data_IF_423117204940
#
_entry.id   IF_423117204940
#
_cell.length_a   1.000
_cell.length_b   1.000
_cell.length_c   1.000
_cell.angle_alpha   90.00
_cell.angle_beta   90.00
_cell.angle_gamma   90.00
#
_symmetry.space_group_name_H-M   'P 1'
#
loop_
_entity.id
_entity.type
_entity.pdbx_description
1 polymer ?
#
# COMPACT_ATOMS: atom_id res chain seq x y z
N UNK A 1 -7.64 -9.36 -6.12
CA UNK A 1 -7.00 -8.11 -5.38
C UNK A 1 -8.16 -7.24 -5.17
N UNK A 2 -8.50 -6.81 -3.82
CA UNK A 2 -9.54 -5.68 -3.87
C UNK A 2 -9.21 -4.17 -3.87
N UNK A 3 -8.11 -3.59 -4.30
CA UNK A 3 -7.62 -2.70 -3.91
C UNK A 3 -7.66 -1.87 -5.67
N UNK A 4 -8.39 -2.16 -6.38
CA UNK A 4 -8.59 -1.81 -7.62
C UNK A 4 -8.69 0.02 -7.57
N UNK A 5 -9.53 0.40 -6.49
CA UNK A 5 -9.51 1.70 -6.19
C UNK A 5 -8.37 2.61 -6.13
N UNK A 6 -7.08 1.92 -5.92
CA UNK A 6 -6.00 2.60 -5.94
C UNK A 6 -4.72 2.59 -7.13
N UNK A 7 -5.15 1.90 -7.74
CA UNK A 7 -4.47 1.66 -8.84
C UNK A 7 -4.88 3.03 -10.26
N UNK A 8 -6.03 3.30 -10.09
CA UNK A 8 -6.29 5.16 -10.66
C UNK A 8 -5.50 5.78 -9.87
N UNK A 9 -5.68 5.79 -8.52
CA UNK A 9 -4.57 6.95 -8.01
C UNK A 9 -3.05 6.91 -8.53
N UNK A 10 -2.50 5.57 -8.56
CA UNK A 10 -1.59 5.67 -9.20
C UNK A 10 -1.02 5.65 -10.02
N UNK A 11 -1.90 5.55 -10.75
CA UNK A 11 -1.90 5.77 -12.42
C UNK A 11 -1.69 7.09 -12.86
N UNK A 12 -2.66 7.97 -12.32
CA UNK A 12 -2.72 9.17 -12.36
C UNK A 12 -1.79 10.15 -11.32
N UNK A 13 -0.64 9.79 -10.43
CA UNK A 13 0.08 10.80 -10.02
C UNK A 13 1.39 10.72 -11.12
N UNK A 14 1.37 9.71 -12.27
CA UNK A 14 2.46 9.98 -13.38
C UNK A 14 3.83 9.33 -12.54
N UNK A 15 3.36 8.74 -11.84
CA UNK A 15 4.71 8.07 -11.22
C UNK A 15 4.87 6.48 -11.83
N UNK A 16 4.03 5.90 -12.81
CA UNK A 16 4.38 4.96 -14.09
C UNK A 16 4.71 5.58 -15.21
N UNK A 17 5.07 4.85 -15.89
CA UNK A 17 5.20 4.36 -17.56
C UNK A 17 4.17 3.45 -17.92
N UNK A 18 3.99 2.15 -17.11
CA UNK A 18 3.27 1.12 -17.49
C UNK A 18 2.56 0.88 -16.39
N UNK A 19 0.80 0.66 -16.68
CA UNK A 19 0.06 0.41 -15.09
C UNK A 19 0.07 -0.82 -15.52
N UNK A 20 -0.09 -1.47 -16.29
CA UNK A 20 -0.31 -3.15 -16.37
C UNK A 20 0.62 -3.88 -16.14
N UNK A 21 1.85 -3.21 -16.53
CA UNK A 21 3.38 -4.20 -15.87
C UNK A 21 3.24 -3.72 -14.54
N UNK A 22 3.10 -2.89 -13.51
CA UNK A 22 3.70 -2.67 -12.20
C UNK A 22 2.21 -3.53 -11.27
N UNK A 23 1.04 -3.41 -12.53
CA UNK A 23 -0.32 -4.01 -11.61
C UNK A 23 -0.29 -5.90 -11.84
N UNK A 24 1.08 -6.34 -12.94
CA UNK A 24 1.21 -7.05 -12.63
C UNK A 24 2.79 -7.64 -11.56
N UNK A 25 3.18 -6.69 -11.48
CA UNK A 25 4.50 -7.04 -10.33
C UNK A 25 4.04 -7.36 -9.09
N UNK A 26 3.17 -6.06 -8.60
CA UNK A 26 1.99 -6.61 -7.58
C UNK A 26 1.12 -7.89 -7.23
N UNK A 27 0.59 -8.52 -8.36
CA UNK A 27 0.08 -10.03 -8.05
C UNK A 27 1.20 -10.73 -8.11
N UNK A 28 2.33 -10.86 -8.65
CA UNK A 28 3.00 -11.57 -8.97
C UNK A 28 3.71 -11.32 -6.87
N UNK A 29 4.21 -10.33 -6.45
CA UNK A 29 4.46 -10.13 -5.00
C UNK A 29 3.21 -10.51 -4.11
N UNK A 30 2.28 -10.96 -4.46
CA UNK A 30 0.88 -11.25 -3.87
C UNK A 30 0.73 -12.63 -3.64
N UNK A 31 1.41 -13.34 -4.68
CA UNK A 31 1.38 -14.70 -4.99
C UNK A 31 2.44 -15.34 -4.10
N UNK A 32 3.70 -14.66 -3.29
CA UNK A 32 4.73 -15.01 -2.71
C UNK A 32 4.36 -15.20 -1.23
N UNK A 33 2.90 -14.78 -1.04
CA UNK A 33 2.27 -14.53 -0.13
C UNK A 33 1.48 -13.37 0.36
N UNK A 34 0.42 -13.43 0.96
CA UNK A 34 -0.32 -12.34 1.24
C UNK A 34 0.37 -11.16 2.02
N UNK A 35 -0.41 -9.79 1.47
CA UNK A 35 0.40 -8.42 1.91
C UNK A 35 -0.75 -8.11 3.12
N UNK A 36 -1.43 -8.58 3.16
CA UNK A 36 -2.77 -8.47 4.56
C UNK A 36 -1.23 -8.89 5.71
N UNK A 37 -1.45 -7.99 6.45
CA UNK A 37 -0.14 -7.63 7.64
C UNK A 37 -1.22 -7.85 9.37
N UNK A 38 -2.56 -8.16 9.21
CA UNK A 38 -3.57 -8.18 10.06
C UNK A 38 -3.60 -6.62 10.50
N UNK A 39 -4.48 -6.41 11.80
CA UNK A 39 -4.58 -5.09 12.19
C UNK A 39 -5.66 -4.42 11.32
N UNK A 40 -5.93 -4.73 10.39
CA UNK A 40 -7.05 -4.15 9.23
C UNK A 40 -6.01 -3.63 8.43
N UNK A 41 -4.94 -4.02 8.01
CA UNK A 41 -3.97 -3.35 7.23
C UNK A 41 -3.36 -4.46 6.16
N UNK A 42 -3.70 -3.50 4.89
CA UNK A 42 -2.45 -4.47 3.84
C UNK A 42 -1.81 -3.22 3.57
N UNK A 43 -0.23 -3.63 3.00
CA UNK A 43 0.81 -3.02 2.05
C UNK A 43 1.03 -3.70 1.17
N UNK A 44 -0.05 -3.79 -0.08
CA UNK A 44 0.61 -4.30 -1.28
C UNK A 44 1.75 -3.73 -2.09
N UNK A 45 2.82 -3.92 -2.41
CA UNK A 45 3.94 -3.59 -2.63
C UNK A 45 4.97 -4.34 -3.88
N UNK A 46 5.16 -3.98 -4.97
CA UNK A 46 6.36 -4.50 -6.14
C UNK A 46 7.42 -3.47 -6.33
N UNK A 47 8.42 -4.33 -6.77
CA UNK A 47 9.24 -3.72 -7.78
C UNK A 47 9.12 -3.81 -8.95
N UNK A 48 9.42 -3.08 -10.15
CA UNK A 48 8.83 -2.64 -11.66
C UNK A 48 9.48 -1.99 -12.23
N UNK A 49 10.27 -2.15 -13.28
CA UNK A 49 10.48 -0.90 -14.70
C UNK A 49 10.00 -0.36 -14.65
N UNK A 50 8.19 -0.38 -14.17
CA UNK A 50 7.13 0.48 -15.31
C UNK A 50 7.23 1.64 -14.17
N UNK A 51 7.95 1.86 -12.94
CA UNK A 51 7.82 2.86 -11.83
C UNK A 51 8.94 3.47 -12.56
N UNK A 52 9.03 4.79 -12.24
CA UNK A 52 9.30 6.04 -12.38
C UNK A 52 9.79 6.73 -11.34
N UNK A 53 9.49 6.96 -10.77
CA UNK A 53 10.06 7.10 -8.99
C UNK A 53 8.93 6.47 -7.86
N UNK A 54 9.91 6.05 -6.56
CA UNK A 54 8.54 5.56 -5.29
C UNK A 54 7.27 5.95 -5.25
N UNK A 55 6.65 5.55 -5.08
CA UNK A 55 5.66 6.34 -4.28
C UNK A 55 4.76 5.42 -3.94
N UNK A 56 4.01 6.00 -2.94
CA UNK A 56 3.08 5.36 -1.47
C UNK A 56 1.18 5.77 -2.25
N UNK A 57 0.77 4.99 -2.42
CA UNK A 57 -0.67 5.51 -2.53
C UNK A 57 -1.77 4.76 -0.74
N UNK A 58 -1.93 6.04 -0.86
CA UNK A 58 -2.67 5.36 0.73
C UNK A 58 -4.52 5.25 0.54
N UNK A 59 -5.02 4.64 1.02
CA UNK A 59 -6.48 4.61 0.89
C UNK A 59 -7.42 3.47 2.41
N UNK A 60 -8.45 4.09 2.44
CA UNK A 60 -9.22 4.09 3.38
C UNK A 60 -10.79 3.33 2.96
N UNK A 61 -10.55 1.68 3.14
CA UNK A 61 -11.49 1.35 2.94
C UNK A 61 -12.86 0.97 4.25
N UNK A 62 -14.09 1.63 4.59
CA UNK A 62 -14.17 1.48 5.53
C UNK A 62 -14.95 0.37 6.41
N UNK A 63 -15.70 -0.15 4.91
CA UNK A 63 -16.56 -1.32 4.59
C UNK A 63 -14.84 -2.88 4.94
N UNK A 64 -13.97 -2.60 4.92
CA UNK A 64 -12.80 -3.37 4.68
C UNK A 64 -12.53 -4.30 3.09
N UNK A 65 -11.97 -4.72 3.11
CA UNK A 65 -11.65 -5.95 1.90
C UNK A 65 -10.76 -6.48 2.21
N UNK A 66 -11.43 -8.15 2.00
CA UNK A 66 -10.85 -9.57 1.71
C UNK A 66 -9.35 -9.19 1.14
N UNK A 67 -8.43 -10.09 2.06
CA UNK A 67 -6.78 -9.59 1.48
C UNK A 67 -6.15 -10.80 2.29
N UNK A 68 -6.93 -12.11 2.68
CA UNK A 68 -5.97 -13.19 3.40
C UNK A 68 -5.15 -12.64 4.04
N UNK A 69 -5.80 -11.51 5.20
CA UNK A 69 -4.79 -11.00 6.11
C UNK A 69 -4.08 -12.36 7.13
N UNK A 70 -3.11 -12.06 7.84
CA UNK A 70 -2.44 -13.43 8.58
C UNK A 70 -3.39 -13.83 9.67
N UNK A 71 -4.17 -12.33 10.38
CA UNK A 71 -5.30 -12.79 11.42
C UNK A 71 -6.51 -13.05 11.18
N UNK A 72 -6.84 -13.04 9.29
CA UNK A 72 -7.75 -13.99 9.03
C UNK A 72 -9.36 -12.10 8.88
N UNK A 73 -8.56 -11.05 9.47
CA UNK A 73 -9.16 -9.76 9.54
C UNK A 73 -9.44 -9.06 7.77
N UNK A 74 -10.40 -8.38 7.97
CA UNK A 74 -10.45 -7.79 6.43
C UNK A 74 -9.47 -6.65 6.63
N UNK A 75 -8.79 -5.91 5.51
CA UNK A 75 -7.99 -5.04 5.39
C UNK A 75 -8.89 -3.63 5.29
N UNK A 76 -8.94 -2.83 6.23
CA UNK A 76 -9.70 -0.80 6.35
C UNK A 76 -8.36 -0.66 5.40
N UNK A 77 -7.02 -0.55 6.06
CA UNK A 77 -6.32 0.79 5.62
C UNK A 77 -5.07 -0.35 4.62
N UNK A 78 -4.94 0.86 3.24
CA UNK A 78 -4.23 0.45 2.09
C UNK A 78 -3.33 0.86 1.98
N UNK A 79 -1.94 0.78 1.65
CA UNK A 79 -0.97 1.28 1.48
C UNK A 79 -0.14 0.47 0.17
N UNK A 80 -0.32 0.92 -0.96
CA UNK A 80 0.04 0.46 -2.06
C UNK A 80 1.52 1.17 -2.49
N UNK A 81 2.54 0.40 -2.23
CA UNK A 81 4.25 0.64 -2.55
C UNK A 81 4.44 0.42 -3.89
N UNK A 82 4.63 1.56 -5.09
CA UNK A 82 5.69 1.64 -6.17
C UNK A 82 6.73 1.52 -5.99
N UNK A 83 7.71 0.80 -6.54
CA UNK A 83 9.05 0.95 -6.37
C UNK A 83 9.68 0.73 -7.63
N UNK A 84 10.57 1.58 -8.15
CA UNK A 84 11.33 1.63 -9.36
C UNK A 84 12.23 0.23 -8.96
N UNK A 85 12.38 -0.44 -10.30
CA UNK A 85 13.35 -1.99 -10.40
C UNK A 85 14.68 -1.62 -10.52
N UNK A 86 15.23 -0.25 -10.72
CA UNK A 86 16.98 -0.26 -10.69
C UNK A 86 17.16 0.57 -8.83
N UNK A 87 15.96 0.97 -8.02
CA UNK A 87 15.72 1.23 -6.57
C UNK A 87 15.51 0.25 -5.58
N UNK A 88 16.36 -0.92 -6.32
CA UNK A 88 15.87 -2.38 -5.92
C UNK A 88 16.76 -2.29 -4.46
N UNK A 89 17.54 -1.53 -4.40
CA UNK A 89 18.67 -1.20 -2.87
C UNK A 89 17.80 -1.52 -1.57
N UNK A 90 18.26 -1.24 -0.68
CA UNK A 90 17.34 -1.07 1.08
C UNK A 90 16.38 0.28 1.11
N UNK A 91 16.67 1.33 0.33
CA UNK A 91 15.31 2.57 0.70
C UNK A 91 14.44 2.19 0.42
N UNK A 92 14.05 1.03 0.01
CA UNK A 92 12.50 1.09 -0.21
C UNK A 92 12.16 -0.48 1.06
N UNK A 93 12.82 -1.39 1.60
CA UNK A 93 12.89 -1.87 2.64
C UNK A 93 12.67 -0.73 3.71
N UNK A 94 13.73 -0.07 3.70
CA UNK A 94 13.07 1.14 4.87
C UNK A 94 12.23 1.74 5.20
N UNK A 95 11.69 2.62 4.02
CA UNK A 95 10.27 2.57 3.80
C UNK A 95 9.02 1.91 4.57
N UNK A 96 9.73 0.66 3.96
CA UNK A 96 8.07 -0.72 4.28
C UNK A 96 8.70 -0.73 6.07
N UNK A 97 9.67 -0.97 6.28
CA UNK A 97 9.73 -0.95 7.76
C UNK A 97 9.59 0.05 8.80
N UNK A 98 9.90 1.56 8.46
CA UNK A 98 9.24 2.83 9.08
C UNK A 98 7.42 2.22 9.11
N UNK A 99 7.31 2.45 7.71
CA UNK A 99 5.98 2.10 7.62
C UNK A 99 5.43 1.66 8.23
N UNK A 100 5.76 -0.25 8.85
CA UNK A 100 5.25 -0.99 8.93
C UNK A 100 4.99 -0.82 10.45
N UNK A 101 6.36 0.04 11.12
CA UNK A 101 6.29 0.10 12.51
C UNK A 101 5.63 1.11 13.09
N UNK A 102 5.07 2.03 12.22
CA UNK A 102 4.05 3.13 12.50
C UNK A 102 2.79 2.40 13.10
N UNK A 103 2.35 1.52 11.72
CA UNK A 103 1.10 0.71 11.21
C UNK A 103 0.94 0.35 12.68
N UNK A 104 1.95 -0.41 13.31
CA UNK A 104 1.71 -1.42 14.83
C UNK A 104 1.11 -0.48 15.89
N UNK A 105 1.25 0.64 15.94
CA UNK A 105 0.61 1.75 16.56
C UNK A 105 -1.22 1.79 16.68
N UNK A 106 -1.71 1.51 17.51
CA UNK A 106 -3.50 1.21 17.65
C UNK A 106 -3.39 2.66 17.56
N UNK A 107 -2.83 3.97 18.20
CA UNK A 107 -3.55 5.15 18.26
C UNK A 107 -3.52 5.62 17.20
N UNK A 108 -2.29 5.39 16.35
CA UNK A 108 -1.53 5.75 14.57
C UNK A 108 -3.16 5.43 13.70
N UNK A 109 -3.38 4.09 13.94
CA UNK A 109 -4.24 3.32 13.29
C UNK A 109 -5.93 4.08 13.55
N UNK A 110 -6.09 4.07 14.29
CA UNK A 110 -7.11 4.72 15.15
C UNK A 110 -7.44 6.23 14.51
N UNK A 111 -6.13 7.08 14.08
CA UNK A 111 -6.19 8.47 13.68
C UNK A 111 -6.69 8.59 12.33
N UNK A 112 -5.91 7.76 11.64
CA UNK A 112 -6.20 7.03 10.12
C UNK A 112 -7.78 6.88 9.51
N UNK A 113 -8.49 5.70 10.81
CA UNK A 113 -9.49 5.34 10.40
C UNK A 113 -10.52 6.39 10.85
N UNK A 114 -10.12 6.93 11.40
CA UNK A 114 -11.26 8.20 11.95
C UNK A 114 -10.76 9.42 10.85
N UNK A 115 -10.27 9.26 10.13
CA UNK A 115 -10.08 11.25 9.05
C UNK A 115 -10.83 10.63 8.09
N UNK A 116 -11.67 12.18 7.62
CA UNK A 116 -12.78 12.23 6.67
C UNK A 116 -12.07 12.71 5.82
N UNK A 117 -11.09 13.77 5.27
CA UNK A 117 -10.33 14.66 4.65
C UNK A 117 -9.06 13.77 4.33
N UNK A 118 -8.72 13.97 2.79
CA UNK A 118 -7.22 14.29 2.91
C UNK A 118 -6.05 14.60 3.49
N UNK A 119 -6.60 16.08 3.50
CA UNK A 119 -5.87 16.49 4.69
C UNK A 119 -5.75 16.02 5.92
N UNK A 120 -6.53 15.59 6.44
CA UNK A 120 -6.91 15.25 7.97
C UNK A 120 -5.63 14.00 7.93
N UNK A 121 -5.91 12.86 7.16
CA UNK A 121 -4.96 12.11 6.81
C UNK A 121 -2.67 11.97 7.01
N UNK A 122 -3.02 13.25 5.73
CA UNK A 122 -1.76 13.90 5.18
C UNK A 122 -1.32 14.41 6.56
N UNK A 123 -1.89 15.13 7.87
CA UNK A 123 -1.33 15.43 8.70
C UNK A 123 -0.66 14.31 10.00
N UNK A 124 -1.55 13.07 9.10
CA UNK A 124 -0.73 11.68 10.14
C UNK A 124 0.07 10.95 9.48
N UNK A 125 0.79 11.00 8.37
CA UNK A 125 1.38 10.03 8.12
C UNK A 125 2.70 10.73 7.72
#
# INVERSE_FOLDING_TARGET
MGGSFLYSTIDRSGALHDKEVYKQSLYHREMEGSTGIGFGIAIPHGKSNAVKQTFVAFGVKRSGIDWDSLDGEKAQLIFMIAVPEEQAGNEHLKILQLLSRKLMDDEFRGRLLQAKTKEEVMQQV
#
